data_IF_401501362838
#
_entry.id   IF_401501362838
#
_cell.length_a   1.000
_cell.length_b   1.000
_cell.length_c   1.000
_cell.angle_alpha   90.00
_cell.angle_beta   90.00
_cell.angle_gamma   90.00
#
_symmetry.space_group_name_H-M   'P 1'
#
loop_
_entity.id
_entity.type
_entity.pdbx_description
1 polymer ?
#
# COMPACT_ATOMS: atom_id res chain seq x y z
N UNK A 1 -10.12 -4.25 -14.11
CA UNK A 1 -9.85 -2.85 -14.86
C UNK A 1 -10.87 -3.28 -16.45
N UNK A 2 -11.51 -2.49 -16.56
CA UNK A 2 -12.12 -2.48 -17.47
C UNK A 2 -11.98 -1.79 -19.26
N UNK A 3 -12.38 -2.47 -20.32
CA UNK A 3 -11.89 -1.92 -21.29
C UNK A 3 -12.25 -0.10 -21.08
N UNK A 4 -11.17 0.37 -21.04
CA UNK A 4 -11.22 2.24 -21.23
C UNK A 4 -12.18 2.68 -22.30
N UNK A 5 -12.69 1.93 -23.25
CA UNK A 5 -13.38 2.30 -24.74
C UNK A 5 -14.87 2.11 -24.04
N UNK A 6 -15.62 1.50 -23.36
CA UNK A 6 -16.63 0.71 -22.86
C UNK A 6 -16.70 1.49 -21.22
N UNK A 7 -17.17 2.61 -21.10
CA UNK A 7 -17.45 2.46 -19.58
C UNK A 7 -18.46 1.95 -18.77
N UNK A 8 -19.20 1.10 -19.42
CA UNK A 8 -19.81 0.40 -18.54
C UNK A 8 -19.12 -0.98 -17.77
N UNK A 9 -17.88 -1.22 -18.70
CA UNK A 9 -17.16 -1.89 -18.01
C UNK A 9 -15.86 -1.36 -17.38
N UNK A 10 -15.48 -0.12 -17.00
CA UNK A 10 -14.77 0.01 -16.29
C UNK A 10 -14.91 -0.05 -15.00
N UNK A 11 -14.72 -0.77 -14.23
CA UNK A 11 -14.30 -1.02 -13.45
C UNK A 11 -13.84 0.08 -12.00
N UNK A 12 -13.92 0.87 -11.18
CA UNK A 12 -13.76 2.12 -10.22
C UNK A 12 -12.65 1.82 -9.37
N UNK A 13 -13.03 0.16 -9.04
CA UNK A 13 -12.10 -0.94 -7.93
C UNK A 13 -11.05 -1.40 -8.97
N UNK A 14 -10.24 -1.34 -8.75
CA UNK A 14 -8.93 -2.28 -9.73
C UNK A 14 -9.14 -3.48 -8.27
N UNK A 15 -8.93 -5.03 -8.34
CA UNK A 15 -8.67 -5.84 -7.91
C UNK A 15 -7.11 -5.90 -8.07
N UNK A 16 -6.16 -5.08 -8.22
CA UNK A 16 -4.56 -5.02 -8.03
C UNK A 16 -4.15 -6.58 -9.52
N UNK A 17 -3.44 -7.10 -9.31
CA UNK A 17 -2.87 -8.46 -9.95
C UNK A 17 -3.88 -9.46 -10.37
N UNK A 18 -5.01 -9.53 -9.58
CA UNK A 18 -5.83 -11.15 -9.31
C UNK A 18 -6.28 -11.54 -10.75
N UNK A 19 -6.76 -10.27 -11.82
CA UNK A 19 -6.85 -10.52 -13.04
C UNK A 19 -5.65 -10.70 -14.12
N UNK A 20 -4.74 -10.60 -13.73
CA UNK A 20 -3.78 -10.21 -14.74
C UNK A 20 -3.20 -11.45 -15.35
N UNK A 21 -2.94 -12.64 -15.12
CA UNK A 21 -3.18 -13.78 -15.08
C UNK A 21 -3.96 -14.72 -16.11
N UNK A 22 -5.26 -13.60 -16.29
CA UNK A 22 -6.29 -13.94 -17.20
C UNK A 22 -7.11 -13.39 -18.41
N UNK A 23 -6.29 -12.17 -17.92
CA UNK A 23 -7.01 -10.99 -18.80
C UNK A 23 -5.94 -10.23 -19.38
N UNK A 24 -4.79 -10.49 -19.09
CA UNK A 24 -3.47 -9.19 -19.51
C UNK A 24 -2.10 -10.54 -19.77
N UNK A 25 -2.24 -11.67 -20.21
CA UNK A 25 -1.43 -12.70 -20.97
C UNK A 25 -0.44 -11.84 -21.45
N UNK A 26 -0.87 -10.86 -22.17
CA UNK A 26 -0.12 -10.24 -23.38
C UNK A 26 1.29 -9.07 -22.58
N UNK A 27 0.61 -8.74 -21.16
CA UNK A 27 1.97 -8.22 -20.14
C UNK A 27 2.38 -9.11 -19.71
N UNK A 28 2.40 -10.50 -19.28
CA UNK A 28 3.82 -11.76 -19.29
C UNK A 28 4.60 -11.77 -20.21
N UNK A 29 3.55 -12.25 -21.35
CA UNK A 29 4.62 -11.93 -22.97
C UNK A 29 5.98 -10.83 -22.90
N UNK A 30 5.52 -9.85 -22.59
CA UNK A 30 5.81 -8.83 -22.89
C UNK A 30 6.97 -8.41 -22.11
N UNK A 31 7.04 -9.03 -20.36
CA UNK A 31 8.26 -8.76 -19.86
C UNK A 31 9.09 -9.51 -19.60
N UNK A 32 8.08 -11.06 -20.27
CA UNK A 32 9.27 -12.59 -20.93
C UNK A 32 10.41 -11.79 -22.33
N UNK A 33 10.00 -11.11 -23.26
CA UNK A 33 10.58 -10.48 -24.46
C UNK A 33 11.41 -9.40 -23.40
N UNK A 34 11.32 -8.18 -22.89
CA UNK A 34 11.70 -7.31 -22.51
C UNK A 34 13.16 -7.85 -21.27
N UNK A 35 12.34 -8.92 -20.78
CA UNK A 35 13.91 -9.54 -19.53
C UNK A 35 14.94 -10.33 -20.47
N UNK A 36 14.81 -11.24 -21.58
CA UNK A 36 15.31 -11.66 -22.32
C UNK A 36 15.99 -10.48 -23.37
N UNK A 37 15.72 -9.77 -23.55
CA UNK A 37 16.34 -8.73 -24.25
C UNK A 37 17.15 -7.53 -23.58
N UNK A 38 16.77 -7.22 -22.09
CA UNK A 38 17.97 -6.99 -20.93
C UNK A 38 19.20 -7.70 -20.81
N UNK A 39 18.53 -9.18 -20.37
CA UNK A 39 19.85 -10.07 -20.45
C UNK A 39 21.02 -10.42 -21.45
N UNK A 40 20.25 -9.80 -22.68
CA UNK A 40 21.43 -10.19 -24.08
C UNK A 40 21.99 -8.67 -23.97
N UNK A 41 21.60 -7.69 -23.39
CA UNK A 41 22.39 -6.33 -23.72
C UNK A 41 23.30 -6.37 -21.82
N UNK A 42 23.29 -7.32 -21.00
CA UNK A 42 23.97 -7.52 -19.61
C UNK A 42 23.02 -6.05 -18.81
N UNK A 43 21.82 -5.68 -18.93
CA UNK A 43 20.78 -5.06 -18.41
C UNK A 43 20.03 -5.44 -17.41
N UNK A 44 19.65 -4.81 -16.17
CA UNK A 44 18.34 -5.57 -15.21
C UNK A 44 17.13 -4.88 -15.43
N UNK A 45 16.10 -5.32 -15.90
CA UNK A 45 14.69 -4.93 -15.67
C UNK A 45 14.28 -4.56 -13.99
N UNK A 46 14.12 -3.71 -13.88
CA UNK A 46 13.29 -3.49 -12.81
C UNK A 46 11.50 -2.52 -13.06
N UNK A 47 10.91 -3.17 -12.66
CA UNK A 47 9.14 -2.68 -12.69
C UNK A 47 8.79 -1.82 -11.91
N UNK A 48 7.83 -1.04 -11.70
CA UNK A 48 7.16 -0.08 -11.23
C UNK A 48 5.87 -0.41 -11.91
N UNK A 49 5.02 -0.29 -10.36
CA UNK A 49 3.27 -0.52 -10.51
C UNK A 49 2.68 0.06 -9.44
N UNK A 50 1.43 -0.10 -9.55
CA UNK A 50 1.16 0.89 -7.88
C UNK A 50 0.39 -0.27 -7.24
N UNK A 51 0.43 -1.42 -7.54
CA UNK A 51 -0.26 -2.82 -6.53
C UNK A 51 0.99 -3.44 -6.36
N UNK A 52 1.64 -4.37 -4.88
CA UNK A 52 2.13 -4.96 -4.82
C UNK A 52 2.03 -6.00 -6.08
N UNK A 53 2.87 -7.20 -5.93
CA UNK A 53 2.86 -8.62 -6.78
C UNK A 53 2.84 -9.53 -5.43
N UNK A 54 3.22 -9.49 -4.50
CA UNK A 54 2.96 -10.63 -3.73
C UNK A 54 1.96 -9.99 -2.14
N UNK A 55 1.91 -11.31 -1.14
CA UNK A 55 1.02 -10.83 -0.42
C UNK A 55 1.81 -9.80 0.28
N UNK A 56 0.67 -8.54 0.53
CA UNK A 56 1.42 -7.26 1.15
C UNK A 56 0.93 -7.54 2.60
N UNK A 57 0.32 -8.36 3.51
CA UNK A 57 0.03 -8.45 4.55
C UNK A 57 0.63 -9.63 5.21
N UNK A 58 2.12 -9.33 5.04
CA UNK A 58 3.85 -10.12 5.49
C UNK A 58 3.08 -12.37 5.66
N UNK A 59 2.46 -12.26 4.57
CA UNK A 59 1.75 -13.90 4.30
C UNK A 59 0.33 -14.31 5.21
N UNK A 60 0.00 -12.78 6.24
CA UNK A 60 -1.04 -13.08 6.85
C UNK A 60 -2.45 -13.21 6.56
N UNK A 61 -2.59 -12.60 5.34
CA UNK A 61 -4.31 -12.81 4.55
C UNK A 61 -4.87 -13.74 4.98
N UNK A 62 -4.64 -14.76 4.43
CA UNK A 62 -5.80 -15.72 4.49
C UNK A 62 -6.40 -15.47 6.46
N UNK A 63 -5.29 -15.60 7.33
CA UNK A 63 -5.75 -15.69 9.11
C UNK A 63 -6.86 -14.20 8.60
N UNK A 64 -6.15 -13.58 8.54
CA UNK A 64 -6.86 -12.13 7.99
C UNK A 64 -8.11 -11.88 8.00
N UNK A 65 -8.38 -13.20 6.48
CA UNK A 65 -9.55 -13.58 5.85
C UNK A 65 -10.60 -13.47 7.04
N UNK A 66 -10.23 -14.66 7.76
CA UNK A 66 -10.75 -15.84 7.99
C UNK A 66 -11.20 -14.78 9.54
N UNK A 67 -10.34 -13.72 10.22
CA UNK A 67 -11.16 -13.02 11.19
C UNK A 67 -11.77 -12.04 11.04
N UNK A 68 -11.66 -11.12 9.85
CA UNK A 68 -12.40 -9.88 9.07
C UNK A 68 -13.34 -10.22 8.42
N UNK A 69 -12.91 -11.23 7.41
CA UNK A 69 -13.81 -11.43 6.69
C UNK A 69 -13.05 -10.81 4.79
N UNK A 70 -13.51 -11.77 3.33
CA UNK A 70 -12.88 -11.76 2.50
C UNK A 70 -12.55 -10.35 1.87
N UNK A 71 -14.00 -9.16 2.11
CA UNK A 71 -13.98 -7.71 1.54
C UNK A 71 -13.33 -6.77 2.72
N UNK A 72 -12.40 -7.09 3.92
CA UNK A 72 -12.62 -6.52 4.62
C UNK A 72 -10.58 -5.98 4.27
N UNK A 73 -10.14 -5.03 5.28
CA UNK A 73 -8.70 -4.67 5.05
C UNK A 73 -7.93 -4.66 3.85
N UNK A 74 -8.62 -5.09 2.47
CA UNK A 74 -7.80 -4.22 1.10
C UNK A 74 -7.46 -6.18 0.67
N UNK A 75 -8.19 -7.34 1.24
CA UNK A 75 -7.99 -8.36 0.84
C UNK A 75 -8.40 -9.21 -0.37
N UNK A 76 -9.59 -8.42 -1.43
CA UNK A 76 -9.53 -8.37 -2.52
C UNK A 76 -8.67 -8.17 -3.60
N UNK A 77 -7.81 -7.27 -2.95
CA UNK A 77 -6.51 -6.89 -4.07
C UNK A 77 -4.92 -7.97 -3.31
N UNK A 78 -5.35 -8.54 -2.34
CA UNK A 78 -4.11 -9.54 -2.45
C UNK A 78 -4.06 -10.59 -3.78
N UNK A 79 -2.35 -10.52 -4.70
CA UNK A 79 -2.46 -11.03 -5.41
C UNK A 79 -2.09 -12.62 -4.83
N UNK A 80 -2.99 -13.30 -5.89
CA UNK A 80 -2.56 -15.25 -5.75
C UNK A 80 -1.22 -15.26 -5.84
N UNK A 81 -0.58 -15.63 -5.06
CA UNK A 81 0.89 -16.62 -5.14
C UNK A 81 1.25 -16.89 -6.45
N UNK A 82 0.76 -17.29 -7.62
CA UNK A 82 0.77 -17.76 -8.75
C UNK A 82 1.00 -16.48 -9.68
N UNK A 83 0.77 -15.15 -9.46
CA UNK A 83 1.25 -13.81 -9.61
C UNK A 83 2.73 -13.66 -9.49
N UNK A 84 3.24 -13.58 -8.53
CA UNK A 84 4.74 -14.03 -8.04
C UNK A 84 5.60 -15.00 -9.20
N UNK A 85 5.09 -15.63 -9.38
CA UNK A 85 5.42 -16.91 -9.63
C UNK A 85 5.80 -16.93 -11.13
N UNK A 86 4.97 -16.54 -11.79
CA UNK A 86 4.71 -16.15 -13.29
C UNK A 86 5.89 -15.11 -13.57
N UNK A 87 5.60 -14.29 -12.96
CA UNK A 87 6.35 -13.03 -13.21
C UNK A 87 7.82 -12.86 -13.04
N UNK A 88 8.20 -13.63 -11.79
CA UNK A 88 9.63 -14.51 -11.45
C UNK A 88 10.08 -14.93 -12.57
N UNK A 89 9.29 -16.17 -13.34
CA UNK A 89 9.78 -17.27 -14.38
C UNK A 89 9.58 -16.30 -15.55
N UNK A 90 8.94 -15.41 -16.04
CA UNK A 90 9.18 -14.47 -17.14
C UNK A 90 10.34 -13.61 -16.87
N UNK A 91 11.25 -13.60 -15.67
CA UNK A 91 12.36 -12.80 -15.71
C UNK A 91 12.60 -11.57 -14.72
N UNK A 92 11.53 -11.30 -14.45
CA UNK A 92 11.52 -9.77 -13.17
C UNK A 92 12.17 -10.56 -11.76
N UNK A 93 12.87 -9.51 -11.81
CA UNK A 93 13.66 -9.72 -10.04
C UNK A 93 13.37 -8.87 -8.97
N UNK A 94 13.26 -7.25 -9.60
CA UNK A 94 12.71 -6.42 -8.85
C UNK A 94 11.23 -5.73 -9.35
N UNK A 95 10.63 -5.37 -8.13
CA UNK A 95 9.56 -4.69 -8.33
C UNK A 95 9.13 -3.89 -7.35
N UNK A 96 8.70 -2.62 -7.49
CA UNK A 96 8.33 -1.52 -6.51
C UNK A 96 6.76 -1.76 -6.87
N UNK A 97 6.08 -1.38 -5.75
CA UNK A 97 4.78 -1.37 -5.62
C UNK A 97 4.34 -0.28 -4.53
N UNK A 98 3.09 0.15 -4.50
CA UNK A 98 3.00 1.12 -3.45
C UNK A 98 1.43 0.52 -2.66
N UNK A 99 0.29 1.43 -2.84
CA UNK A 99 -1.27 1.41 -2.46
C UNK A 99 -1.29 1.43 -1.14
N UNK A 100 -0.69 0.40 -0.60
CA UNK A 100 -0.62 0.09 0.83
C UNK A 100 -0.04 1.74 1.95
N UNK A 101 0.63 2.35 1.34
CA UNK A 101 1.47 3.36 1.68
C UNK A 101 2.49 2.50 2.77
N UNK A 102 2.83 1.25 3.12
CA UNK A 102 3.64 0.65 3.91
C UNK A 102 5.47 0.76 3.04
N UNK A 103 6.38 -0.01 4.59
CA UNK A 103 7.05 0.58 3.87
C UNK A 103 7.54 -1.44 4.55
N UNK A 104 7.78 -2.02 3.35
CA UNK A 104 7.72 -3.86 3.72
C UNK A 104 8.94 -4.30 2.15
N UNK A 105 9.25 -5.85 2.33
CA UNK A 105 9.72 -6.10 1.05
C UNK A 105 9.62 -7.44 1.24
N UNK A 106 9.44 -8.09 0.32
CA UNK A 106 8.88 -9.56 0.34
C UNK A 106 9.52 -10.52 -0.87
N UNK A 107 10.01 -11.54 -0.49
CA UNK A 107 10.42 -12.12 -1.84
C UNK A 107 9.98 -13.60 -2.27
N UNK A 108 9.81 -13.94 -3.14
CA UNK A 108 9.30 -14.96 -3.65
C UNK A 108 10.49 -15.86 -4.88
N UNK A 109 10.81 -17.21 -4.76
CA UNK A 109 11.26 -17.81 -5.20
C UNK A 109 10.93 -19.17 -6.32
N UNK A 110 10.61 -19.44 -7.44
CA UNK A 110 10.00 -20.42 -7.96
C UNK A 110 10.87 -21.42 -8.15
N UNK A 111 9.67 -22.63 -8.20
CA UNK A 111 10.24 -24.22 -8.29
C UNK A 111 11.31 -23.97 -9.27
N UNK A 112 11.55 -22.96 -10.16
CA UNK A 112 12.70 -23.32 -11.24
C UNK A 112 14.15 -22.39 -10.98
N UNK A 113 13.70 -21.79 -9.88
CA UNK A 113 14.99 -21.12 -8.78
C UNK A 113 14.94 -19.56 -9.17
N UNK A 114 13.86 -18.90 -9.63
CA UNK A 114 13.99 -17.66 -9.98
C UNK A 114 13.30 -16.62 -8.98
N UNK A 115 14.21 -15.98 -8.63
CA UNK A 115 13.85 -14.86 -7.51
C UNK A 115 12.73 -13.41 -7.71
N UNK A 116 11.91 -13.31 -7.61
CA UNK A 116 11.37 -11.83 -7.51
C UNK A 116 11.58 -11.28 -5.57
N UNK A 117 12.07 -10.46 -5.92
CA UNK A 117 11.98 -9.08 -4.92
C UNK A 117 10.83 -7.77 -4.75
N UNK A 118 10.16 -8.13 -4.08
CA UNK A 118 9.14 -7.26 -4.47
C UNK A 118 9.21 -6.04 -2.75
N UNK A 119 9.19 -4.67 -3.53
CA UNK A 119 9.46 -3.61 -2.18
C UNK A 119 8.38 -3.06 -2.59
N UNK A 120 7.70 -2.64 -1.41
CA UNK A 120 6.68 -1.62 -0.93
C UNK A 120 6.94 -0.47 -0.76
N UNK A 121 6.35 0.37 -1.65
CA UNK A 121 7.11 1.65 -1.17
C UNK A 121 5.77 2.58 -0.28
N UNK A 122 6.20 3.11 1.04
CA UNK A 122 5.57 3.95 1.80
C UNK A 122 5.06 5.33 0.78
N UNK A 123 4.40 6.08 1.77
CA UNK A 123 3.67 7.16 1.00
C UNK A 123 4.49 8.38 1.44
N UNK A 124 4.95 9.17 0.47
CA UNK A 124 5.19 10.64 1.13
C UNK A 124 4.10 11.37 1.71
N UNK A 125 2.40 11.19 1.86
CA UNK A 125 1.37 11.98 2.21
C UNK A 125 1.14 10.60 3.79
N UNK A 126 1.97 10.01 4.06
CA UNK A 126 0.85 9.19 4.88
C UNK A 126 1.82 8.81 6.20
N UNK A 127 1.67 8.86 7.39
CA UNK A 127 2.38 8.18 8.73
C UNK A 127 2.98 7.44 8.36
N UNK A 128 4.40 6.62 8.06
CA UNK A 128 5.42 7.38 8.57
C UNK A 128 5.75 7.72 6.68
N UNK A 129 5.86 9.19 6.91
CA UNK A 129 6.54 9.84 5.03
C UNK A 129 7.43 9.69 4.88
N UNK A 130 7.92 9.13 3.59
CA UNK A 130 9.45 8.28 3.31
C UNK A 130 8.95 8.28 2.04
N UNK A 131 10.36 7.76 1.54
CA UNK A 131 10.76 7.26 0.14
C UNK A 131 11.54 6.05 -0.30
N UNK A 132 11.75 5.48 -1.43
CA UNK A 132 12.84 4.45 -1.40
C UNK A 132 13.92 5.10 -2.28
N UNK A 133 14.93 5.41 -1.67
CA UNK A 133 16.76 5.81 -2.57
C UNK A 133 16.90 4.39 -2.85
N UNK A 134 16.71 4.00 -4.35
CA UNK A 134 17.39 3.17 -5.04
C UNK A 134 18.93 3.92 -6.10
N UNK A 135 19.87 2.44 -5.57
CA UNK A 135 21.18 2.66 -5.61
C UNK A 135 21.91 1.34 -6.50
N UNK A 136 22.07 1.75 -7.40
CA UNK A 136 22.59 0.57 -8.38
C UNK A 136 24.19 0.48 -8.36
N UNK A 137 25.27 -0.11 -7.57
CA UNK A 137 26.52 -0.05 -7.60
C UNK A 137 27.28 -0.88 -9.07
N UNK A 138 28.18 -1.15 -8.81
CA UNK A 138 29.24 -1.95 -9.85
C UNK A 138 28.82 -3.57 -9.28
N UNK A 139 28.92 -4.25 -10.44
CA UNK A 139 28.91 -6.30 -10.00
C UNK A 139 26.99 -6.17 -10.20
N UNK A 140 26.89 -4.99 -10.23
CA UNK A 140 24.99 -5.45 -10.50
C UNK A 140 24.15 -5.53 -8.86
N UNK A 141 24.84 -5.06 -8.12
CA UNK A 141 24.23 -5.14 -6.52
C UNK A 141 23.45 -3.59 -6.68
N UNK A 142 21.72 -4.06 -5.91
CA UNK A 142 21.49 -3.10 -5.64
C UNK A 142 21.18 -2.90 -4.09
N UNK A 143 21.02 -1.59 -3.93
CA UNK A 143 21.35 -1.08 -2.53
C UNK A 143 19.65 -0.27 -2.19
N UNK A 144 18.99 -0.31 -1.49
CA UNK A 144 17.57 0.53 -1.49
C UNK A 144 17.85 0.60 -0.17
N UNK A 145 17.63 1.88 0.50
CA UNK A 145 17.36 2.60 1.62
C UNK A 145 15.92 3.59 1.43
N UNK A 146 15.22 3.56 2.68
CA UNK A 146 14.01 3.91 3.30
C UNK A 146 14.72 5.34 4.00
N UNK A 147 14.24 6.36 2.95
CA UNK A 147 14.14 7.49 3.64
C UNK A 147 12.89 8.79 4.36
N UNK A 148 12.91 8.63 5.46
CA UNK A 148 12.20 9.09 6.20
C UNK A 148 11.95 10.90 6.21
N UNK A 149 10.80 11.56 6.27
CA UNK A 149 10.83 12.60 6.24
C UNK A 149 9.54 13.26 7.37
N UNK A 150 11.00 13.93 8.16
CA UNK A 150 10.71 14.50 9.10
C UNK A 150 10.34 15.98 9.45
N UNK A 151 10.55 17.23 7.97
CA UNK A 151 10.00 17.87 8.13
C UNK A 151 9.63 18.53 6.10
N UNK A 152 9.02 19.05 6.18
CA UNK A 152 8.53 19.66 4.63
C UNK A 152 8.79 21.51 4.90
N UNK A 153 9.30 21.96 4.18
CA UNK A 153 9.20 23.41 4.42
C UNK A 153 8.04 23.69 4.23
N UNK A 154 7.19 24.80 4.55
CA UNK A 154 5.82 25.50 4.44
C UNK A 154 5.02 24.57 4.56
N UNK A 155 4.84 23.27 4.95
CA UNK A 155 3.50 22.09 5.26
C UNK A 155 2.66 22.74 5.59
N UNK A 156 2.82 23.39 6.03
CA UNK A 156 1.66 24.78 6.89
C UNK A 156 0.99 25.76 6.01
N UNK A 157 1.25 25.92 4.84
CA UNK A 157 0.89 26.76 4.03
C UNK A 157 -0.41 26.74 3.28
N UNK A 158 -0.94 26.27 3.43
CA UNK A 158 -2.33 25.83 3.04
C UNK A 158 -3.85 25.82 4.37
N UNK A 159 -3.26 25.89 5.52
CA UNK A 159 -3.93 26.00 6.73
C UNK A 159 -4.72 27.12 6.87
N UNK A 160 -4.62 28.06 6.25
CA UNK A 160 -5.70 29.54 6.64
C UNK A 160 -6.59 28.58 5.38
N UNK A 161 -6.31 28.09 4.11
CA UNK A 161 -7.84 27.40 3.19
C UNK A 161 -8.40 26.54 3.88
N UNK A 162 -7.96 25.43 4.82
CA UNK A 162 -8.16 24.44 5.48
C UNK A 162 -9.26 24.89 6.50
N UNK A 163 -8.51 26.10 7.23
CA UNK A 163 -9.85 26.36 8.47
C UNK A 163 -10.66 27.28 7.71
N UNK A 164 -10.57 27.60 6.56
CA UNK A 164 -11.77 28.34 5.72
C UNK A 164 -13.05 27.22 5.01
N UNK A 165 -12.26 26.25 4.90
CA UNK A 165 -13.01 24.89 4.03
C UNK A 165 -14.18 24.11 5.37
N UNK A 166 -12.76 24.28 6.58
CA UNK A 166 -13.86 23.79 7.75
C UNK A 166 -14.89 24.38 8.20
N UNK A 167 -14.85 26.16 8.91
CA UNK A 167 -15.59 27.11 8.62
C UNK A 167 -17.20 27.15 7.61
N UNK A 168 -16.37 26.27 6.64
CA UNK A 168 -17.70 26.36 5.44
C UNK A 168 -18.68 24.89 5.60
N UNK A 169 -17.93 23.88 5.99
CA UNK A 169 -18.28 22.70 6.25
C UNK A 169 -19.32 22.68 7.77
N UNK A 170 -19.11 23.49 8.86
CA UNK A 170 -19.54 23.81 10.13
C UNK A 170 -21.18 24.15 9.64
N UNK A 171 -20.90 25.56 8.54
CA UNK A 171 -21.70 26.34 8.17
C UNK A 171 -23.08 25.20 7.55
N UNK A 172 -22.33 24.20 6.38
CA UNK A 172 -23.57 23.53 6.15
C UNK A 172 -24.05 22.62 6.79
N UNK A 173 -23.57 22.35 8.32
CA UNK A 173 -23.62 21.20 9.60
C UNK A 173 -23.41 20.01 8.25
N UNK A 174 -22.17 19.35 7.75
CA UNK A 174 -21.62 18.21 7.47
C UNK A 174 -21.33 17.30 8.41
N UNK A 175 -21.55 16.52 7.83
CA UNK A 175 -20.88 14.54 8.75
C UNK A 175 -19.86 14.54 8.69
N UNK A 176 -19.33 15.32 7.36
CA UNK A 176 -17.70 14.62 6.90
C UNK A 176 -16.81 15.87 7.39
N UNK A 177 -16.86 16.25 8.89
CA UNK A 177 -16.15 17.61 9.21
C UNK A 177 -14.92 17.07 10.00
N UNK A 178 -14.21 17.00 9.41
CA UNK A 178 -12.53 16.76 10.10
C UNK A 178 -12.16 17.61 11.08
N UNK A 179 -11.64 17.02 11.99
CA UNK A 179 -10.85 17.14 13.22
C UNK A 179 -9.84 18.31 13.04
N UNK A 180 -9.90 19.86 13.27
CA UNK A 180 -9.64 21.09 13.32
C UNK A 180 -8.44 20.91 13.92
N UNK A 181 -8.10 20.36 14.87
CA UNK A 181 -6.87 20.65 15.54
C UNK A 181 -6.05 19.83 14.67
N UNK A 182 -5.66 18.78 13.79
CA UNK A 182 -5.24 18.64 12.85
C UNK A 182 -3.85 20.01 12.39
N UNK A 183 -4.62 21.44 12.24
CA UNK A 183 -3.81 22.14 12.59
C UNK A 183 -3.04 22.81 13.37
N UNK A 184 -3.13 22.58 14.60
CA UNK A 184 -2.00 22.69 15.79
C UNK A 184 -0.70 22.22 15.28
N UNK A 185 -0.55 20.97 14.51
CA UNK A 185 0.64 20.54 14.41
C UNK A 185 1.87 21.21 13.99
N UNK A 186 2.73 20.52 14.72
CA UNK A 186 4.07 21.72 14.26
C UNK A 186 5.16 21.06 13.32
N UNK A 187 5.04 19.95 12.67
CA UNK A 187 5.84 19.88 11.76
C UNK A 187 4.89 18.71 11.07
N UNK A 188 5.81 18.09 9.91
CA UNK A 188 4.81 17.34 8.88
C UNK A 188 4.78 16.22 9.71
N UNK A 189 5.65 15.57 10.34
CA UNK A 189 5.52 14.22 10.82
C UNK A 189 4.18 14.49 11.73
N UNK A 190 4.14 15.13 12.68
CA UNK A 190 3.00 15.40 13.29
C UNK A 190 1.98 15.52 12.98
N UNK A 191 1.73 16.16 11.64
CA UNK A 191 0.58 16.15 10.75
C UNK A 191 0.35 14.95 10.12
N UNK A 192 1.43 14.26 9.10
CA UNK A 192 0.68 12.63 8.92
C UNK A 192 0.70 11.75 10.01
N UNK A 193 1.19 11.90 11.15
CA UNK A 193 0.59 10.79 12.48
C UNK A 193 -1.21 11.27 12.89
N UNK A 194 -1.32 12.80 13.34
CA UNK A 194 -2.66 12.99 13.61
C UNK A 194 -3.60 12.62 12.62
N UNK A 195 -3.01 12.46 10.80
CA UNK A 195 -3.72 12.10 9.93
C UNK A 195 -4.11 10.54 10.09
N UNK A 196 -3.22 9.59 10.58
CA UNK A 196 -3.58 8.39 10.35
C UNK A 196 -4.35 7.98 11.84
N UNK A 197 -4.08 8.77 12.84
CA UNK A 197 -5.00 8.17 13.80
C UNK A 197 -6.37 8.76 13.64
N UNK A 198 -6.43 10.53 12.84
CA UNK A 198 -8.27 9.96 12.65
C UNK A 198 -8.29 9.02 11.48
N UNK A 199 -7.84 8.78 10.37
CA UNK A 199 -8.23 7.62 9.68
C UNK A 199 -8.56 6.42 10.43
N UNK A 200 -7.50 6.05 11.27
CA UNK A 200 -7.71 4.85 12.25
C UNK A 200 -9.61 5.02 12.77
N UNK A 201 -9.14 5.83 13.36
CA UNK A 201 -10.72 6.30 14.29
C UNK A 201 -11.85 6.13 13.41
N UNK A 202 -12.28 7.18 12.10
CA UNK A 202 -13.09 7.38 11.52
C UNK A 202 -13.70 6.12 10.44
N UNK A 203 -12.47 5.68 9.85
CA UNK A 203 -12.60 4.53 8.63
C UNK A 203 -12.15 3.11 8.94
N UNK A 204 -11.22 3.04 9.45
CA UNK A 204 -10.74 1.60 9.37
C UNK A 204 -11.00 0.75 10.70
N UNK A 205 -11.41 1.34 11.90
CA UNK A 205 -11.95 1.05 12.81
C UNK A 205 -13.89 0.37 12.84
N UNK A 206 -14.36 1.71 11.45
CA UNK A 206 -15.95 1.21 11.30
C UNK A 206 -15.92 0.43 10.22
N UNK A 207 -15.03 0.53 9.04
CA UNK A 207 -15.27 0.02 7.67
C UNK A 207 -14.49 -1.63 7.70
N UNK A 208 -13.68 -1.91 8.51
CA UNK A 208 -12.84 -3.07 8.23
C UNK A 208 -12.55 -4.35 9.36
N UNK A 209 -12.96 -3.65 10.65
CA UNK A 209 -13.10 -4.53 11.98
C UNK A 209 -14.83 -4.43 11.95
N UNK A 210 -14.97 -5.89 12.53
CA UNK A 210 -16.10 -6.38 13.17
C UNK A 210 -16.42 -5.68 13.94
N UNK A 211 -18.02 -5.34 14.60
CA UNK A 211 -18.41 -4.71 15.39
C UNK A 211 -18.27 -4.71 16.51
N UNK A 212 -17.99 -6.53 16.85
CA UNK A 212 -17.85 -7.08 18.23
C UNK A 212 -16.67 -6.56 18.55
N UNK A 213 -15.45 -6.56 17.42
CA UNK A 213 -13.98 -6.31 17.64
C UNK A 213 -13.85 -4.60 18.05
N UNK A 214 -14.79 -3.77 17.12
CA UNK A 214 -14.64 -2.37 18.00
C UNK A 214 -15.14 -2.20 19.19
N UNK A 215 -15.86 -2.79 19.20
CA UNK A 215 -16.66 -2.73 20.86
C UNK A 215 -15.62 -3.31 21.85
N UNK A 216 -15.13 -4.45 21.84
CA UNK A 216 -13.79 -5.00 22.47
C UNK A 216 -12.75 -3.94 22.59
N UNK A 217 -12.01 -3.44 21.80
CA UNK A 217 -10.83 -2.65 21.71
C UNK A 217 -11.39 -1.24 22.34
N UNK A 218 -12.03 -0.55 22.00
CA UNK A 218 -12.90 0.80 22.60
C UNK A 218 -12.86 0.46 24.11
N UNK A 219 -13.43 -0.20 24.83
CA UNK A 219 -13.89 -0.85 26.11
C UNK A 219 -12.76 -1.67 26.90
N UNK A 220 -11.54 -2.19 26.08
CA UNK A 220 -10.36 -3.14 26.80
C UNK A 220 -9.48 -2.10 27.11
N UNK A 221 -8.93 -2.39 28.91
CA UNK A 221 -8.36 -1.37 29.51
C UNK A 221 -6.57 -1.91 28.65
N UNK A 222 -5.89 -1.16 28.96
CA UNK A 222 -4.19 -1.80 29.08
C UNK A 222 -4.02 -2.41 30.55
N UNK A 223 -4.83 -2.66 31.25
CA UNK A 223 -4.39 -4.29 32.00
C UNK A 223 -5.75 -5.31 31.79
N UNK A 224 -6.76 -5.33 31.14
CA UNK A 224 -7.26 -6.34 30.39
C UNK A 224 -6.27 -6.71 29.13
N UNK A 225 -5.67 -6.25 28.57
CA UNK A 225 -4.48 -6.37 27.64
C UNK A 225 -3.23 -7.24 27.53
N UNK A 226 -3.06 -6.97 29.40
CA UNK A 226 -1.95 -7.61 29.95
C UNK A 226 -2.26 -9.10 30.45
N UNK A 227 -3.57 -8.78 31.04
CA UNK A 227 -4.09 -10.39 31.22
C UNK A 227 -4.37 -11.62 30.10
N UNK A 228 -4.76 -10.50 29.14
CA UNK A 228 -5.11 -11.42 27.70
C UNK A 228 -3.09 -12.29 27.34
N UNK A 229 -2.64 -11.31 27.25
CA UNK A 229 -1.17 -11.92 27.02
C UNK A 229 -0.46 -12.64 28.00
N UNK A 230 -1.05 -13.07 29.02
CA UNK A 230 -0.52 -13.82 30.01
C UNK A 230 -1.53 -15.68 29.93
#
# INVERSE_FOLDING_TARGET
EGDPKDPKNYSEASTGYNNVLSNKKHLIKWVEEISAEAKKQGKIVIAFSHFPMIDFNDDASAEIKELLGPNKWQLNRVPVEEVAQVFADAGLKIHFGGHMHINDTGVRTTAKGNTLVNIQTPSLAAYIPAYKLLTIKKDNLVDIQTITIDSVSQYDELFDLYKMEHQFLESQKSKDIWNIDILKTKNYHDFTDFHLKELVRLRFLSDDWPSNFKDFFLNVSGEDLLVLAN
#
